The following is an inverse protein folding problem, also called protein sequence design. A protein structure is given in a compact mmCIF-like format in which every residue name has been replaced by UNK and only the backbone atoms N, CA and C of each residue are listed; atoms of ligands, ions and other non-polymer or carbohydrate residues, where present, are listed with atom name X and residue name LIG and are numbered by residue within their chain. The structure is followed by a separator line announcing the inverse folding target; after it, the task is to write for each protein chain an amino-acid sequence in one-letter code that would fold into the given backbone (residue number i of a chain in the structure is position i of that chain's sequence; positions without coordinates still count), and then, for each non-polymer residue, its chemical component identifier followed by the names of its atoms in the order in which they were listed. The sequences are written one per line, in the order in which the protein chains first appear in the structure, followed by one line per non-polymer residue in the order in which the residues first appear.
data_IF_699549358291
#
_entry.id   IF_699549358291
#
_cell.length_a   1.000
_cell.length_b   1.000
_cell.length_c   1.000
_cell.angle_alpha   90.00
_cell.angle_beta   90.00
_cell.angle_gamma   90.00
#
_symmetry.space_group_name_H-M   'P 1'
#
loop_
_entity.id
_entity.type
_entity.pdbx_description
1 polymer ?
#
# COMPACT_ATOMS: atom_id res chain seq x y z
N UNK A 1 -19.82 -34.63 -9.24
CA UNK A 1 -19.95 -33.27 -7.96
C UNK A 1 -18.42 -33.26 -8.38
N UNK A 2 -17.44 -32.62 -9.21
CA UNK A 2 -16.34 -32.01 -9.71
C UNK A 2 -16.72 -30.28 -9.98
N UNK A 3 -15.57 -29.65 -10.22
CA UNK A 3 -15.46 -28.56 -10.72
C UNK A 3 -15.99 -26.92 -10.15
N UNK A 4 -15.96 -26.63 -8.42
CA UNK A 4 -15.80 -25.35 -8.22
C UNK A 4 -14.34 -25.10 -7.93
N UNK A 5 -13.49 -26.09 -6.89
CA UNK A 5 -12.26 -25.27 -6.70
C UNK A 5 -10.97 -25.35 -7.60
N UNK A 6 -11.34 -26.09 -8.65
CA UNK A 6 -10.14 -26.55 -9.78
C UNK A 6 -10.32 -24.76 -10.58
N UNK A 7 -11.44 -24.19 -10.57
CA UNK A 7 -11.72 -22.89 -11.22
C UNK A 7 -11.26 -21.74 -10.28
N UNK A 8 -11.05 -21.70 -9.09
CA UNK A 8 -10.55 -21.25 -7.67
C UNK A 8 -9.47 -21.10 -7.42
N UNK A 9 -8.78 -21.90 -7.84
CA UNK A 9 -7.14 -22.44 -7.46
C UNK A 9 -6.71 -21.65 -8.93
N UNK A 10 -6.66 -21.73 -10.08
CA UNK A 10 -6.57 -21.32 -11.38
C UNK A 10 -6.49 -19.50 -11.30
N UNK A 11 -7.42 -19.05 -10.90
CA UNK A 11 -7.83 -17.55 -10.56
C UNK A 11 -6.93 -16.92 -9.40
N UNK A 12 -6.74 -17.76 -8.61
CA UNK A 12 -5.90 -17.54 -7.20
C UNK A 12 -4.60 -17.35 -7.92
N UNK A 13 -4.49 -18.64 -8.74
CA UNK A 13 -2.47 -18.52 -9.06
C UNK A 13 -1.95 -17.40 -10.42
N UNK A 14 -3.56 -17.00 -11.31
CA UNK A 14 -3.03 -15.97 -11.74
C UNK A 14 -3.21 -14.50 -11.26
N UNK A 15 -4.05 -14.38 -10.63
CA UNK A 15 -4.00 -13.32 -9.56
C UNK A 15 -2.63 -12.89 -8.77
N UNK A 16 -1.73 -14.22 -8.18
CA UNK A 16 -0.53 -13.82 -7.85
C UNK A 16 0.20 -13.48 -8.56
N UNK A 17 0.39 -14.00 -9.41
CA UNK A 17 1.73 -13.80 -11.13
C UNK A 17 1.60 -12.61 -11.35
N UNK A 18 0.15 -11.91 -11.39
CA UNK A 18 -0.35 -10.58 -11.81
C UNK A 18 0.45 -9.57 -10.46
N UNK A 19 0.14 -9.62 -9.39
CA UNK A 19 0.52 -9.21 -8.20
C UNK A 19 2.13 -9.31 -8.21
N UNK A 20 3.13 -10.33 -8.62
CA UNK A 20 4.12 -10.65 -8.28
C UNK A 20 5.16 -9.87 -9.41
N UNK A 21 4.33 -9.29 -10.84
CA UNK A 21 4.51 -8.80 -11.95
C UNK A 21 4.69 -7.07 -11.28
N UNK A 22 3.67 -6.50 -11.28
CA UNK A 22 3.25 -5.69 -10.57
C UNK A 22 4.32 -4.82 -9.58
N UNK A 23 4.46 -5.72 -8.78
CA UNK A 23 5.36 -5.15 -7.63
C UNK A 23 7.04 -5.87 -7.74
N UNK A 24 6.96 -6.22 -8.89
CA UNK A 24 8.71 -6.84 -9.25
C UNK A 24 9.43 -5.59 -9.51
N UNK A 25 9.34 -4.42 -9.85
CA UNK A 25 9.77 -3.02 -10.04
C UNK A 25 9.99 -2.24 -8.44
N UNK A 26 9.18 -2.70 -7.57
CA UNK A 26 9.66 -2.15 -6.34
C UNK A 26 10.57 -2.99 -5.66
N UNK A 27 11.94 -2.27 -5.32
CA UNK A 27 12.81 -2.57 -4.93
C UNK A 27 13.03 -2.91 -3.32
N UNK A 28 12.05 -2.65 -2.24
CA UNK A 28 12.24 -2.63 -0.82
C UNK A 28 10.90 -2.56 -0.33
N UNK A 29 9.90 -3.32 0.24
CA UNK A 29 8.88 -3.52 0.60
C UNK A 29 8.80 -3.59 1.85
N UNK A 30 8.14 -2.95 2.64
CA UNK A 30 8.58 -2.24 4.03
C UNK A 30 6.85 -2.94 5.06
N UNK A 31 6.72 -3.86 5.99
CA UNK A 31 5.57 -4.11 6.18
C UNK A 31 5.45 -3.60 7.85
N UNK A 32 4.24 -2.89 8.11
CA UNK A 32 4.53 -2.37 9.43
C UNK A 32 3.23 -3.09 9.72
N UNK A 33 3.38 -3.50 11.14
CA UNK A 33 2.47 -4.51 11.70
C UNK A 33 2.14 -3.63 13.35
N UNK A 34 0.92 -3.82 14.00
CA UNK A 34 0.64 -4.45 15.47
C UNK A 34 -0.11 -5.05 15.94
N UNK A 35 0.33 -5.78 17.25
CA UNK A 35 -0.84 -6.51 17.99
C UNK A 35 -1.59 -6.04 18.43
N UNK A 36 -1.99 -4.58 18.03
CA UNK A 36 -2.88 -4.31 19.10
C UNK A 36 -3.45 -2.50 18.84
N UNK A 37 -5.00 -2.46 18.69
CA UNK A 37 -5.01 -1.32 18.40
C UNK A 37 -4.79 -0.10 19.00
N UNK A 38 -4.62 1.01 18.44
CA UNK A 38 -4.46 2.74 19.28
C UNK A 38 -2.63 2.95 19.33
N UNK A 39 -1.25 2.07 18.98
CA UNK A 39 -0.53 1.90 18.99
C UNK A 39 0.39 2.92 18.28
N UNK A 40 -0.29 3.43 17.05
CA UNK A 40 0.30 4.58 16.22
C UNK A 40 0.36 3.94 14.86
N UNK A 41 0.48 2.90 14.92
CA UNK A 41 1.18 1.67 13.18
C UNK A 41 0.98 2.85 12.57
N UNK A 42 -0.22 3.40 11.72
CA UNK A 42 -0.83 4.16 10.91
C UNK A 42 0.35 5.71 10.64
N UNK A 43 0.65 5.73 11.99
CA UNK A 43 1.58 7.19 12.08
C UNK A 43 2.48 6.74 11.74
N UNK A 44 3.31 5.57 12.27
CA UNK A 44 4.87 4.87 12.04
C UNK A 44 4.70 4.68 10.79
N UNK A 45 3.86 4.18 10.40
CA UNK A 45 3.80 4.37 8.08
C UNK A 45 3.84 5.25 7.69
N UNK A 46 2.62 6.46 7.60
CA UNK A 46 2.94 7.67 7.24
C UNK A 46 4.08 8.52 7.26
N UNK A 47 4.69 8.70 8.67
CA UNK A 47 5.87 9.37 8.86
C UNK A 47 7.05 8.54 8.14
N UNK A 48 7.01 7.46 8.22
CA UNK A 48 8.28 6.61 7.65
C UNK A 48 8.34 6.69 6.15
N UNK A 49 7.03 6.92 5.46
CA UNK A 49 7.25 7.00 3.99
C UNK A 49 7.09 8.81 3.46
N UNK A 50 6.76 9.51 4.33
CA UNK A 50 7.20 11.03 4.48
C UNK A 50 8.85 11.40 4.32
N UNK A 51 9.79 10.41 5.71
CA UNK A 51 10.96 10.84 5.91
C UNK A 51 11.89 9.81 4.59
N UNK A 52 11.12 8.87 4.40
CA UNK A 52 11.94 8.32 2.89
C UNK A 52 12.13 9.13 1.91
N UNK A 53 10.74 9.99 1.48
CA UNK A 53 10.18 10.66 0.56
C UNK A 53 11.10 11.91 0.61
N UNK A 54 11.46 12.91 1.94
CA UNK A 54 11.77 13.51 1.94
C UNK A 54 13.55 13.42 1.49
N UNK A 55 14.33 12.09 1.49
CA UNK A 55 15.61 11.54 1.42
C UNK A 55 15.38 11.55 -0.33
N UNK A 56 14.83 11.70 -0.95
CA UNK A 56 14.62 11.49 -2.37
C UNK A 56 14.50 10.16 -2.85
N UNK A 57 13.64 9.38 -2.12
CA UNK A 57 13.33 7.90 -2.73
C UNK A 57 11.86 7.85 -3.26
N UNK A 58 11.47 7.30 -4.11
CA UNK A 58 10.29 6.56 -4.73
C UNK A 58 9.80 6.18 -3.66
N UNK A 59 8.28 6.55 -3.50
CA UNK A 59 7.72 5.99 -1.79
C UNK A 59 6.62 5.80 -2.27
N UNK A 60 5.57 4.46 -2.35
CA UNK A 60 4.28 4.34 -1.78
C UNK A 60 3.95 4.24 -0.55
N UNK A 61 2.92 4.36 0.12
CA UNK A 61 2.09 3.71 0.97
C UNK A 61 1.14 3.79 1.07
N UNK A 62 0.53 2.36 1.13
CA UNK A 62 -0.35 1.33 0.99
C UNK A 62 -0.72 1.13 2.44
N UNK A 63 -2.28 1.38 2.43
CA UNK A 63 -2.87 1.11 3.58
C UNK A 63 -3.85 -0.14 3.72
N UNK A 64 -3.35 -1.11 4.21
CA UNK A 64 -4.43 -2.38 4.26
C UNK A 64 -5.29 -2.15 5.46
N UNK A 65 -5.78 -1.08 6.02
CA UNK A 65 -6.30 -0.85 7.41
C UNK A 65 -7.66 -0.62 6.97
N UNK A 66 -8.70 -1.22 7.26
CA UNK A 66 -9.78 -0.90 6.82
C UNK A 66 -10.50 -0.36 7.86
N UNK A 67 -10.63 0.01 9.14
CA UNK A 67 -11.09 0.16 10.28
C UNK A 67 -10.40 1.63 10.79
N UNK A 68 -9.07 2.50 10.37
CA UNK A 68 -8.35 3.42 11.11
C UNK A 68 -8.59 5.02 10.28
N UNK A 69 -8.57 5.85 10.73
CA UNK A 69 -8.42 7.63 10.28
C UNK A 69 -7.77 7.26 8.93
N UNK A 70 -8.16 7.38 8.01
CA UNK A 70 -7.50 7.44 6.22
C UNK A 70 -6.15 7.43 6.62
N UNK A 71 -5.44 7.07 6.21
CA UNK A 71 -4.20 7.76 5.73
C UNK A 71 -3.79 8.98 5.01
N UNK A 72 -5.13 9.08 3.90
CA UNK A 72 -4.83 10.46 3.06
C UNK A 72 -5.33 11.49 3.89
N UNK A 73 -6.00 11.53 5.18
CA UNK A 73 -6.29 12.74 6.06
C UNK A 73 -4.96 12.55 7.23
N UNK A 74 -4.19 11.97 7.87
CA UNK A 74 -3.22 11.85 8.30
C UNK A 74 -1.88 12.74 7.47
N UNK A 75 -2.03 12.51 6.54
CA UNK A 75 -1.09 13.10 5.35
C UNK A 75 -1.66 14.35 5.02
N UNK A 76 -3.17 15.02 5.54
CA UNK A 76 -3.82 16.40 5.48
C UNK A 76 -4.05 16.47 3.65
N UNK A 77 -3.90 15.42 3.02
CA UNK A 77 -4.68 15.35 1.24
C UNK A 77 -5.99 15.28 1.36
N UNK A 78 -6.27 16.38 0.71
CA UNK A 78 -7.84 16.87 0.19
C UNK A 78 -7.79 17.03 -1.26
N UNK A 79 -8.80 16.22 -1.35
CA UNK A 79 -8.92 15.68 -2.93
C UNK A 79 -8.95 14.28 -3.38
N UNK A 80 -9.63 14.03 -4.87
CA UNK A 80 -8.95 12.94 -5.30
C UNK A 80 -7.53 12.83 -6.03
N UNK A 81 -7.09 11.93 -5.01
CA UNK A 81 -5.29 11.44 -4.83
C UNK A 81 -5.80 10.43 -6.17
N UNK A 82 -6.12 10.83 -7.00
CA UNK A 82 -5.94 9.81 -8.29
C UNK A 82 -4.34 9.07 -8.63
N UNK A 83 -3.73 7.81 -9.77
CA UNK A 83 -2.47 7.73 -9.88
C UNK A 83 -2.21 8.77 -10.79
N UNK A 84 -1.61 9.99 -10.23
CA UNK A 84 -1.04 10.91 -10.68
C UNK A 84 -0.89 12.51 -10.22
N UNK A 85 -0.69 12.69 -8.70
CA UNK A 85 -0.39 13.98 -7.70
C UNK A 85 0.30 14.49 -8.61
N UNK A 86 0.56 16.36 -8.24
CA UNK A 86 0.94 17.07 -9.00
C UNK A 86 2.73 16.88 -8.62
N UNK A 87 3.22 16.22 -9.89
CA UNK A 87 4.48 16.34 -10.43
C UNK A 87 5.56 18.11 -9.81
N UNK A 88 5.36 17.95 -8.37
CA UNK A 88 6.08 19.42 -7.95
C UNK A 88 8.25 18.97 -8.58
N UNK A 89 8.06 19.36 -9.52
CA UNK A 89 9.70 19.32 -10.05
C UNK A 89 9.89 20.67 -9.43
N UNK A 90 11.47 21.00 -9.13
CA UNK A 90 11.68 22.31 -8.52
C UNK A 90 11.92 23.49 -9.36
#
# INVERSE_FOLDING_TARGET
MVNENMNQQDQQKQQDVEIKERLSHIKNKILVMSGKGGVGKSSVAAYLSVALAKKGYRVGLMDVDLHGPSIPRMLGLKGNIGPGGPTQSP
#
